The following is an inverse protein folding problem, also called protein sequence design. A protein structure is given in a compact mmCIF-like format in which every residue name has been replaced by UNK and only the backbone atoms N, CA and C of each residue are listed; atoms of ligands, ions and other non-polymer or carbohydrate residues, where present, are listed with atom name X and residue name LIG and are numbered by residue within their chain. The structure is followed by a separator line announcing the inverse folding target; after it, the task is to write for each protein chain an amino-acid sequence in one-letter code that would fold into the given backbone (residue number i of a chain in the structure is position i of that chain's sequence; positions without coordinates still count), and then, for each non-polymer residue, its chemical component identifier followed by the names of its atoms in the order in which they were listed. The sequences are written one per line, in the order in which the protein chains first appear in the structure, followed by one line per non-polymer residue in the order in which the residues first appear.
data_IF_758545948205
#
_entry.id   IF_758545948205
#
_cell.length_a   1.000
_cell.length_b   1.000
_cell.length_c   1.000
_cell.angle_alpha   90.00
_cell.angle_beta   90.00
_cell.angle_gamma   90.00
#
_symmetry.space_group_name_H-M   'P 1'
#
loop_
_entity.id
_entity.type
_entity.pdbx_description
1 polymer ?
#
# COMPACT_ATOMS: atom_id res chain seq x y z
N UNK A 1 11.16 -0.77 12.30
CA UNK A 1 10.21 0.75 12.09
C UNK A 1 11.41 1.62 11.97
N UNK A 2 12.47 1.83 12.64
CA UNK A 2 13.17 2.92 12.83
C UNK A 2 14.11 3.10 11.76
N UNK A 3 14.26 2.20 10.45
CA UNK A 3 14.28 2.91 8.79
C UNK A 3 13.34 3.64 8.67
N UNK A 4 12.15 3.47 8.86
CA UNK A 4 10.83 4.54 7.88
C UNK A 4 10.69 5.65 8.94
N UNK A 5 11.56 5.72 9.87
CA UNK A 5 10.94 6.91 11.01
C UNK A 5 12.54 7.53 10.31
N UNK A 6 13.82 7.03 9.72
CA UNK A 6 14.88 7.99 9.69
C UNK A 6 15.15 8.50 8.44
N UNK A 7 15.35 7.32 7.32
CA UNK A 7 15.13 7.21 5.88
C UNK A 7 13.97 7.17 5.08
N UNK A 8 12.88 7.15 5.63
CA UNK A 8 11.35 7.47 4.63
C UNK A 8 11.12 5.74 4.48
N UNK A 9 10.16 5.33 3.89
CA UNK A 9 10.35 4.55 2.87
C UNK A 9 10.91 4.43 1.85
N UNK A 10 11.43 3.19 1.40
CA UNK A 10 12.56 3.72 0.39
C UNK A 10 11.81 2.57 -0.39
N UNK A 11 10.54 1.49 -0.32
CA UNK A 11 10.46 0.57 -1.41
C UNK A 11 8.44 0.58 -0.95
N UNK A 12 8.47 1.45 -1.85
CA UNK A 12 6.65 1.72 -2.13
C UNK A 12 5.83 0.11 -2.20
N UNK A 13 4.81 0.24 -1.43
CA UNK A 13 3.46 -0.43 -1.48
C UNK A 13 3.20 -0.55 -2.67
N UNK A 14 2.89 -1.68 -3.35
CA UNK A 14 1.59 -1.82 -4.54
C UNK A 14 0.42 -1.69 -3.64
N UNK A 15 -0.83 -1.38 -5.19
CA UNK A 15 -2.19 -0.87 -5.06
C UNK A 15 -2.55 -1.24 -5.87
N UNK A 16 -3.85 -1.91 -5.76
CA UNK A 16 -4.67 -2.20 -7.57
C UNK A 16 -5.67 -0.91 -7.11
N UNK A 17 -6.13 0.01 -8.14
CA UNK A 17 -6.99 1.03 -8.48
C UNK A 17 -8.33 0.19 -9.43
N UNK A 18 -9.07 0.21 -8.54
CA UNK A 18 -10.49 -1.17 -9.70
C UNK A 18 -11.51 0.40 -9.29
N UNK A 19 -12.02 0.63 -10.26
CA UNK A 19 -13.31 2.52 -10.35
C UNK A 19 -12.95 2.92 -9.75
N UNK A 20 -11.69 3.60 -9.07
CA UNK A 20 -11.50 4.60 -8.21
C UNK A 20 -11.20 4.26 -6.69
N UNK A 21 -11.18 3.00 -6.77
CA UNK A 21 -11.05 2.53 -5.30
C UNK A 21 -9.69 2.07 -5.46
N UNK A 22 -8.81 2.35 -3.99
CA UNK A 22 -7.77 1.43 -3.51
C UNK A 22 -7.59 0.54 -2.98
N UNK A 23 -6.79 -0.84 -3.22
CA UNK A 23 -6.67 -2.07 -2.62
C UNK A 23 -5.49 -2.27 -2.56
N UNK A 24 -4.77 -2.38 -1.42
CA UNK A 24 -3.61 -3.02 -0.66
C UNK A 24 -3.54 -4.40 -0.43
N UNK A 25 -2.45 -5.50 -0.74
CA UNK A 25 -2.49 -6.54 -0.72
C UNK A 25 -1.34 -6.53 -0.48
N UNK A 26 -0.03 -6.04 -0.13
CA UNK A 26 1.53 -6.40 0.32
C UNK A 26 1.31 -5.25 1.40
N UNK A 27 2.64 -5.03 1.86
CA UNK A 27 2.96 -4.34 2.45
C UNK A 27 2.50 -3.85 4.00
N UNK A 28 1.65 -4.71 4.91
CA UNK A 28 0.85 -4.54 5.94
C UNK A 28 2.13 -3.99 7.04
N UNK A 29 3.21 -4.70 7.08
CA UNK A 29 3.97 -4.10 8.38
C UNK A 29 4.14 -2.59 7.76
N UNK A 30 4.55 -2.31 6.30
CA UNK A 30 5.12 -0.75 6.37
C UNK A 30 3.75 0.13 6.37
N UNK A 31 2.57 -0.25 6.06
CA UNK A 31 1.44 0.55 6.37
C UNK A 31 1.75 0.42 7.82
N UNK A 32 1.31 -0.10 8.80
CA UNK A 32 1.71 0.11 9.95
C UNK A 32 2.21 0.80 10.83
N UNK A 33 3.55 0.21 10.53
CA UNK A 33 4.66 1.21 10.63
C UNK A 33 4.28 3.05 10.33
N UNK A 34 3.40 3.52 9.04
CA UNK A 34 3.79 4.59 8.66
C UNK A 34 2.23 5.14 10.08
N UNK A 35 1.12 4.45 10.09
CA UNK A 35 0.11 4.13 10.88
C UNK A 35 0.94 4.61 12.50
N UNK A 36 1.33 4.11 12.86
CA UNK A 36 2.34 3.77 14.19
C UNK A 36 3.22 5.11 14.08
N UNK A 37 3.40 5.74 13.37
CA UNK A 37 4.50 7.02 13.01
C UNK A 37 3.95 8.47 12.58
N UNK A 38 2.41 8.01 13.11
CA UNK A 38 1.30 9.33 12.95
C UNK A 38 1.37 9.86 11.43
N UNK A 39 2.00 9.18 10.24
CA UNK A 39 2.24 9.32 8.95
C UNK A 39 0.55 9.88 7.97
N UNK A 40 0.59 10.79 7.71
CA UNK A 40 -1.08 10.57 6.91
C UNK A 40 -1.07 9.99 5.51
N UNK A 41 0.21 9.94 4.56
CA UNK A 41 0.63 9.19 3.24
C UNK A 41 1.59 8.10 3.58
N UNK A 42 1.62 7.39 2.42
CA UNK A 42 2.05 6.64 2.11
C UNK A 42 2.70 6.13 0.53
N UNK A 43 3.53 5.88 0.55
CA UNK A 43 4.29 5.86 -0.76
C UNK A 43 3.99 5.06 -1.93
N UNK A 44 3.56 4.54 -2.66
CA UNK A 44 2.27 3.39 -3.39
C UNK A 44 2.74 3.93 -4.98
N UNK A 45 2.79 2.47 -5.32
CA UNK A 45 2.83 1.94 -6.56
C UNK A 45 1.23 1.43 -7.31
N UNK A 46 0.75 2.53 -7.99
CA UNK A 46 -0.56 2.21 -8.21
C UNK A 46 -0.44 1.48 -9.56
N UNK A 47 -1.27 0.39 -9.28
CA UNK A 47 -1.87 -0.18 -10.89
C UNK A 47 -3.20 -0.33 -10.99
N UNK A 48 -3.73 -0.17 -12.32
CA UNK A 48 -4.68 0.16 -12.56
C UNK A 48 -5.60 -1.40 -12.82
N UNK A 49 -6.61 -2.35 -13.00
CA UNK A 49 -6.75 -2.77 -12.41
C UNK A 49 -8.72 -3.30 -12.84
N UNK A 50 -8.93 -3.99 -13.47
CA UNK A 50 -10.51 -5.15 -13.59
C UNK A 50 -11.10 -5.27 -12.33
N UNK A 51 -12.37 -5.39 -12.13
CA UNK A 51 -13.36 -6.37 -10.67
C UNK A 51 -12.73 -7.50 -11.11
N UNK A 52 -12.42 -8.05 -12.16
CA UNK A 52 -11.82 -9.64 -11.73
C UNK A 52 -10.41 -9.48 -11.65
N UNK A 53 -9.86 -8.87 -11.76
CA UNK A 53 -8.48 -9.09 -11.34
C UNK A 53 -8.60 -8.44 -10.06
N UNK A 54 -9.16 -7.92 -9.43
CA UNK A 54 -9.57 -7.73 -7.91
C UNK A 54 -9.89 -9.07 -7.39
N UNK A 55 -10.74 -9.34 -8.04
CA UNK A 55 -11.27 -10.72 -7.85
C UNK A 55 -10.76 -11.88 -7.04
N UNK A 56 -9.68 -12.37 -8.12
CA UNK A 56 -8.41 -12.90 -8.11
C UNK A 56 -7.55 -12.58 -6.58
N UNK A 57 -7.14 -12.09 -6.44
CA UNK A 57 -6.59 -11.40 -5.04
C UNK A 57 -7.70 -11.73 -3.77
N UNK A 58 -8.73 -11.60 -3.77
CA UNK A 58 -10.11 -12.08 -2.88
C UNK A 58 -10.20 -13.05 -2.14
N UNK A 59 -9.91 -14.40 -3.30
CA UNK A 59 -10.50 -15.66 -3.71
C UNK A 59 -9.53 -16.82 -2.57
#
# INVERSE_FOLDING_TARGET
MDSIREIGLVEPIDVLQVEGQYYGFNGCHRFEAHKRLGKHSIKCRVRRATRQVLKMHLM
#
